data_IF_651185938983
#
_entry.id   IF_651185938983
#
_cell.length_a   1.000
_cell.length_b   1.000
_cell.length_c   1.000
_cell.angle_alpha   90.00
_cell.angle_beta   90.00
_cell.angle_gamma   90.00
#
_symmetry.space_group_name_H-M   'P 1'
#
loop_
_entity.id
_entity.type
_entity.pdbx_description
1 polymer ?
#
# COMPACT_ATOMS: atom_id res chain seq x y z
N UNK A 1 -3.07 8.29 9.31
CA UNK A 1 -2.47 8.08 10.66
C UNK A 1 -2.27 7.66 11.83
N UNK A 2 -0.78 8.00 12.49
CA UNK A 2 -0.42 6.54 13.62
C UNK A 2 -1.12 7.50 15.02
N UNK A 3 -1.85 6.76 15.85
CA UNK A 3 -2.27 7.07 16.89
C UNK A 3 -1.15 6.57 17.84
N UNK A 4 -0.55 6.89 18.91
CA UNK A 4 0.45 6.37 19.99
C UNK A 4 -0.34 6.23 21.69
N UNK A 5 -0.69 7.77 21.39
CA UNK A 5 -1.70 8.08 23.24
C UNK A 5 -1.97 9.21 22.54
N UNK A 6 -3.15 10.25 23.41
CA UNK A 6 -3.97 11.41 23.66
C UNK A 6 -3.20 12.53 22.82
N UNK A 7 -1.63 12.56 23.13
CA UNK A 7 -0.66 13.38 22.66
C UNK A 7 0.25 13.34 21.55
N UNK A 8 0.04 12.21 21.27
CA UNK A 8 0.98 11.91 19.97
C UNK A 8 0.43 11.44 19.12
N UNK A 9 0.67 11.87 17.89
CA UNK A 9 0.18 11.47 16.68
C UNK A 9 1.00 11.73 15.21
N UNK A 10 1.23 10.50 14.51
CA UNK A 10 2.45 11.03 13.31
C UNK A 10 1.78 10.46 11.97
N UNK A 11 1.84 11.31 11.24
CA UNK A 11 1.78 10.86 9.73
C UNK A 11 2.25 9.93 9.01
N UNK A 12 2.65 8.74 8.72
CA UNK A 12 3.77 8.00 8.54
C UNK A 12 3.75 7.85 6.91
N UNK A 13 2.98 7.32 6.34
CA UNK A 13 3.10 7.08 4.99
C UNK A 13 2.06 8.26 4.44
N UNK A 14 1.98 9.08 3.32
CA UNK A 14 1.35 10.18 3.08
C UNK A 14 1.63 10.35 1.55
N UNK A 15 0.91 11.71 0.64
CA UNK A 15 0.77 11.61 -0.50
C UNK A 15 0.25 10.40 -1.45
N UNK A 16 -0.29 9.90 -0.80
CA UNK A 16 -0.81 9.04 -1.85
C UNK A 16 -2.75 8.62 -1.40
N UNK A 17 -3.34 8.63 -2.82
CA UNK A 17 -4.86 8.47 -3.06
C UNK A 17 -5.26 7.39 -2.36
N UNK A 18 -5.04 6.99 -1.40
CA UNK A 18 -5.70 5.55 -0.35
C UNK A 18 -6.68 5.25 -0.45
N UNK A 19 -6.77 4.27 -1.35
CA UNK A 19 -8.43 3.51 -0.79
C UNK A 19 -8.61 2.41 -0.13
N UNK A 20 -7.02 1.45 -0.30
CA UNK A 20 -6.93 0.27 0.34
C UNK A 20 -5.69 0.07 1.20
N UNK A 21 -5.72 -0.07 2.78
CA UNK A 21 -4.42 -0.92 3.06
C UNK A 21 -4.66 -2.03 3.77
N UNK A 22 -3.37 -2.65 4.17
CA UNK A 22 -3.44 -4.00 4.78
C UNK A 22 -2.11 -3.95 5.99
N UNK A 23 -1.75 -5.12 6.03
CA UNK A 23 -0.67 -5.29 6.98
C UNK A 23 -0.30 -7.04 7.28
N UNK A 24 1.26 -7.45 6.73
CA UNK A 24 1.36 -8.54 7.09
C UNK A 24 1.94 -9.28 8.37
N UNK A 25 1.87 -10.28 8.54
CA UNK A 25 2.39 -10.81 10.22
C UNK A 25 3.48 -10.34 10.42
N UNK A 26 4.41 -9.65 9.77
CA UNK A 26 6.09 -9.68 9.91
C UNK A 26 5.87 -7.77 9.85
N UNK A 27 4.69 -7.36 9.51
CA UNK A 27 4.13 -5.42 10.06
C UNK A 27 5.06 -4.73 8.84
N UNK A 28 5.06 -5.47 7.48
CA UNK A 28 4.72 -4.87 6.13
C UNK A 28 3.20 -4.00 6.25
N UNK A 29 3.18 -3.12 5.83
CA UNK A 29 1.83 -2.07 5.49
C UNK A 29 2.16 -2.28 4.03
N UNK A 30 0.82 -2.27 3.60
CA UNK A 30 1.13 -2.24 2.06
C UNK A 30 -0.20 -1.00 1.95
N UNK A 31 -0.40 0.01 0.94
CA UNK A 31 -1.07 0.77 0.48
C UNK A 31 -1.48 0.80 -1.26
N UNK A 32 -2.38 0.36 -1.34
CA UNK A 32 -2.93 1.05 -2.78
C UNK A 32 -3.13 2.23 -2.77
N UNK A 33 -2.09 3.11 -3.68
CA UNK A 33 -2.09 3.99 -4.69
C UNK A 33 -3.00 3.96 -5.70
N UNK A 34 -3.89 4.45 -5.73
CA UNK A 34 -4.87 4.77 -7.05
C UNK A 34 -4.71 5.56 -7.97
N UNK A 35 -4.22 6.76 -7.24
CA UNK A 35 -3.98 7.59 -8.81
C UNK A 35 -2.58 7.53 -9.45
N UNK A 36 -2.11 6.77 -9.18
CA UNK A 36 -0.25 6.02 -9.17
C UNK A 36 -0.12 4.59 -10.04
N UNK A 37 -1.97 3.95 -9.99
CA UNK A 37 -1.78 2.73 -10.61
C UNK A 37 -0.49 1.87 -10.34
N UNK A 38 -0.49 2.25 -8.79
CA UNK A 38 0.45 1.08 -7.75
C UNK A 38 0.40 0.53 -6.80
N UNK A 39 0.75 -0.47 -5.77
CA UNK A 39 0.82 -0.91 -4.78
C UNK A 39 2.33 -0.65 -3.92
N UNK A 40 2.40 -0.19 -2.66
CA UNK A 40 3.82 0.05 -2.17
C UNK A 40 3.41 -0.38 -1.00
N UNK A 41 4.86 -1.09 0.13
CA UNK A 41 4.65 -1.23 1.29
C UNK A 41 5.74 -0.79 1.96
N UNK A 42 5.60 -0.81 3.32
CA UNK A 42 6.47 0.18 3.85
C UNK A 42 6.79 -0.98 5.13
N UNK A 43 7.60 -1.09 6.00
CA UNK A 43 8.16 -1.63 7.12
C UNK A 43 8.48 -0.29 8.33
N UNK A 44 7.50 -0.06 8.84
CA UNK A 44 7.58 1.23 10.37
C UNK A 44 8.20 -0.05 11.14
N UNK A 45 9.06 0.89 11.65
CA UNK A 45 9.57 0.50 13.21
C UNK A 45 10.09 1.43 13.85
N UNK A 46 9.07 1.27 14.98
CA UNK A 46 9.06 3.15 15.84
C UNK A 46 8.94 4.40 14.89
N UNK A 47 9.68 5.22 14.99
CA UNK A 47 9.50 6.25 13.85
C UNK A 47 10.25 5.90 12.44
N UNK A 48 11.29 5.03 12.44
CA UNK A 48 11.24 4.58 10.89
C UNK A 48 10.69 4.20 10.29
N UNK A 49 10.84 5.00 8.94
CA UNK A 49 10.19 4.94 7.88
C UNK A 49 10.62 5.00 6.80
N UNK A 50 10.73 3.69 5.66
CA UNK A 50 11.65 4.14 4.22
C UNK A 50 9.98 5.07 3.50
N UNK A 51 10.54 6.16 3.27
CA UNK A 51 9.85 6.65 3.18
C UNK A 51 9.11 7.11 1.91
N UNK A 52 9.69 6.49 0.29
CA UNK A 52 9.14 5.72 -0.75
C UNK A 52 8.38 5.05 -0.77
N UNK A 53 8.11 3.81 -0.03
CA UNK A 53 7.66 2.34 0.21
C UNK A 53 8.22 1.85 -0.74
N UNK A 54 8.31 0.78 -1.21
CA UNK A 54 8.79 -0.44 -2.14
C UNK A 54 7.88 -0.73 -3.07
N UNK A 55 7.73 -0.42 -4.38
CA UNK A 55 6.76 -0.92 -5.10
C UNK A 55 6.86 -2.69 -5.30
N UNK A 56 5.00 -3.22 -5.02
CA UNK A 56 5.20 -4.80 -5.14
C UNK A 56 3.95 -5.13 -6.15
N UNK A 57 3.41 -4.14 -6.70
CA UNK A 57 2.47 -4.76 -7.77
C UNK A 57 2.38 -2.80 -8.79
N UNK A 58 1.90 -3.42 -9.71
CA UNK A 58 1.62 -2.22 -11.06
C UNK A 58 2.80 -1.19 -10.61
N UNK A 59 2.26 0.08 -10.91
CA UNK A 59 3.69 0.82 -11.52
C UNK A 59 4.24 1.12 -13.52
N UNK A 60 3.39 0.11 -13.87
CA UNK A 60 3.62 0.01 -15.45
C UNK A 60 2.23 0.40 -16.42
N UNK A 61 1.76 1.25 -15.57
CA UNK A 61 0.68 2.20 -16.30
C UNK A 61 -0.45 0.91 -15.99
N UNK A 62 -1.36 1.61 -16.65
CA UNK A 62 -2.73 0.83 -17.02
C UNK A 62 -3.20 -0.24 -18.39
N UNK A 63 -3.70 -1.46 -17.71
CA UNK A 63 -3.37 -2.14 -18.94
C UNK A 63 -3.94 -3.56 -18.66
N UNK A 64 -3.74 -4.53 -19.36
CA UNK A 64 -4.08 -6.06 -19.03
C UNK A 64 -2.97 -6.90 -19.19
N UNK A 65 -1.49 -6.47 -19.23
CA UNK A 65 -0.79 -7.00 -18.95
C UNK A 65 -0.69 -7.19 -17.20
N UNK A 66 0.11 -8.20 -17.07
CA UNK A 66 -0.20 -8.97 -15.17
C UNK A 66 0.63 -8.08 -14.47
N UNK A 67 1.29 -6.63 -15.42
CA UNK A 67 2.21 -6.17 -14.29
C UNK A 67 1.94 -4.75 -14.21
N UNK A 68 0.47 -4.65 -15.01
CA UNK A 68 -0.41 -3.27 -14.87
C UNK A 68 -1.64 -3.22 -13.77
N UNK A 69 -2.23 -2.08 -13.47
CA UNK A 69 -2.83 -2.09 -12.27
C UNK A 69 -3.87 -0.52 -12.97
N UNK A 70 -5.36 -1.26 -12.34
CA UNK A 70 -5.70 0.29 -12.97
C UNK A 70 -7.28 0.35 -11.69
N UNK A 71 -6.40 2.08 -11.06
CA UNK A 71 -7.32 1.98 -9.92
C UNK A 71 -7.38 0.74 -9.13
N UNK A 72 -6.63 0.82 -8.48
CA UNK A 72 -6.18 -0.01 -7.19
C UNK A 72 -7.19 -0.06 -6.00
N UNK A 73 -7.87 -0.50 -5.07
CA UNK A 73 -8.75 -0.23 -4.18
C UNK A 73 -8.25 -0.93 -3.38
N UNK A 74 -8.86 -2.24 -3.81
CA UNK A 74 -8.75 -3.36 -2.70
C UNK A 74 -7.70 -3.85 -2.40
N UNK A 75 -6.98 -4.30 -1.31
CA UNK A 75 -6.10 -5.19 -1.36
C UNK A 75 -5.86 -5.97 0.22
N UNK A 76 -5.62 -7.28 0.34
CA UNK A 76 -5.18 -8.25 1.04
C UNK A 76 -3.81 -8.81 1.00
N UNK A 77 -3.60 -9.31 2.38
CA UNK A 77 -1.84 -10.09 2.42
C UNK A 77 -2.48 -11.42 2.84
N UNK A 78 -2.02 -12.31 2.34
CA UNK A 78 -2.36 -14.06 3.26
C UNK A 78 -0.94 -14.27 4.10
N UNK A 79 -1.03 -15.13 4.48
CA UNK A 79 -0.31 -15.76 6.01
C UNK A 79 0.97 -15.91 5.56
N UNK A 80 1.00 -16.37 4.10
CA UNK A 80 2.25 -16.69 2.93
C UNK A 80 2.82 -15.33 2.34
N UNK A 81 2.35 -14.13 2.78
CA UNK A 81 2.49 -13.24 2.10
C UNK A 81 2.35 -12.83 0.45
N UNK A 82 1.23 -13.73 0.30
CA UNK A 82 0.79 -13.01 -1.17
C UNK A 82 -0.23 -11.88 -1.20
N UNK A 83 0.02 -11.47 -2.25
CA UNK A 83 -1.05 -10.47 -2.12
C UNK A 83 -2.05 -10.41 -2.88
N UNK A 84 -3.18 -9.95 -2.75
CA UNK A 84 -4.54 -9.79 -3.76
C UNK A 84 -4.46 -8.54 -4.16
N UNK A 85 -5.06 -8.29 -5.10
CA UNK A 85 -5.25 -6.73 -5.45
C UNK A 85 -6.70 -6.45 -6.18
N UNK A 86 -7.28 -5.64 -6.08
CA UNK A 86 -8.69 -5.95 -7.18
C UNK A 86 -8.13 -4.46 -8.01
N UNK A 87 -8.18 -5.09 -9.42
CA UNK A 87 -7.90 -4.55 -10.71
C UNK A 87 -8.98 -4.03 -11.20
N UNK A 88 -9.58 -2.65 -11.21
CA UNK A 88 -11.22 -2.14 -11.70
C UNK A 88 -10.58 -1.61 -12.79
N UNK A 89 -12.02 -1.94 -13.49
CA UNK A 89 -12.30 -1.71 -14.86
C UNK A 89 -13.07 -0.67 -14.88
N UNK A 90 -12.96 0.94 -15.45
CA UNK A 90 -13.96 1.37 -16.04
C UNK A 90 -14.00 2.16 -17.72
#
# INVERSE_FOLDING_TARGET
MRWRNQNQQDILIHNIRCWGLTKDQFGFHYVCDEEKNKVRRWKIRGERLDKEGKLVAGGNGEGNHLNQLKYPNGIIVDDKGQIYVVDLFL
#
